data_IF_704042181978
#
_entry.id   IF_704042181978
#
_cell.length_a   1.000
_cell.length_b   1.000
_cell.length_c   1.000
_cell.angle_alpha   90.00
_cell.angle_beta   90.00
_cell.angle_gamma   90.00
#
_symmetry.space_group_name_H-M   'P 1'
#
loop_
_entity.id
_entity.type
_entity.pdbx_description
1 polymer ?
#
# COMPACT_ATOMS: atom_id res chain seq x y z
N UNK A 1 -13.36 0.76 6.26
CA UNK A 1 -12.49 -0.72 5.72
C UNK A 1 -11.52 -0.88 5.76
N UNK A 2 -10.98 -2.33 6.29
CA UNK A 2 -9.93 -2.95 6.10
C UNK A 2 -9.45 -3.08 4.65
N UNK A 3 -8.33 -3.53 4.09
CA UNK A 3 -8.03 -4.16 2.88
C UNK A 3 -8.71 -5.55 2.29
N UNK A 4 -9.35 -6.23 3.67
CA UNK A 4 -9.91 -7.81 3.61
C UNK A 4 -11.38 -7.08 3.07
N UNK A 5 -11.76 -6.49 3.37
CA UNK A 5 -12.97 -6.03 3.45
C UNK A 5 -13.40 -5.24 1.90
N UNK A 6 -12.43 -4.43 1.75
CA UNK A 6 -12.29 -3.44 0.47
C UNK A 6 -12.47 -4.98 -0.70
N UNK A 7 -11.74 -6.06 -0.86
CA UNK A 7 -11.61 -6.93 -1.49
C UNK A 7 -12.85 -7.75 -2.17
N UNK A 8 -13.39 -8.24 -0.59
CA UNK A 8 -14.50 -9.10 -0.78
C UNK A 8 -15.57 -7.66 -1.87
N UNK A 9 -15.95 -6.41 -1.21
CA UNK A 9 -16.87 -5.78 -2.45
C UNK A 9 -16.35 -5.62 -3.08
N UNK A 10 -15.27 -5.26 -4.13
CA UNK A 10 -14.95 -5.95 -5.60
C UNK A 10 -15.14 -6.99 -6.06
N UNK A 11 -15.02 -8.22 -5.14
CA UNK A 11 -15.33 -9.81 -5.75
C UNK A 11 -16.49 -9.63 -5.89
N UNK A 12 -17.12 -8.81 -5.29
CA UNK A 12 -19.23 -9.04 -5.48
C UNK A 12 -19.42 -7.59 -5.85
N UNK A 13 -18.56 -7.27 -7.07
CA UNK A 13 -18.80 -6.12 -7.87
C UNK A 13 -19.42 -4.67 -7.06
N UNK A 14 -19.27 -4.43 -5.83
CA UNK A 14 -19.81 -3.73 -5.15
C UNK A 14 -18.39 -2.49 -5.63
N UNK A 15 -19.22 -1.09 -5.06
CA UNK A 15 -18.38 -0.06 -4.94
C UNK A 15 -17.61 -0.05 -3.79
N UNK A 16 -16.00 -0.01 -3.33
CA UNK A 16 -15.46 0.24 -1.89
C UNK A 16 -15.58 1.96 -1.75
N UNK A 17 -14.85 2.17 -0.58
CA UNK A 17 -14.82 3.36 0.40
C UNK A 17 -13.21 3.83 -0.42
N UNK A 18 -12.38 3.35 -1.25
CA UNK A 18 -11.51 3.44 -2.19
C UNK A 18 -11.20 2.40 -2.47
N UNK A 19 -10.12 2.83 -4.10
CA UNK A 19 -9.67 1.74 -4.62
C UNK A 19 -8.36 1.25 -4.42
N UNK A 20 -8.08 0.32 -3.78
CA UNK A 20 -6.85 -0.81 -3.18
C UNK A 20 -5.77 -0.05 -4.17
N UNK A 21 -4.39 0.22 -3.13
CA UNK A 21 -3.42 0.68 -4.23
C UNK A 21 -1.96 -0.02 -3.60
N UNK A 22 -1.66 -0.29 -4.78
CA UNK A 22 -0.17 -1.63 -4.52
C UNK A 22 0.85 -0.78 -4.89
N UNK A 23 2.18 -1.32 -4.44
CA UNK A 23 3.48 -0.75 -3.92
C UNK A 23 4.47 -1.77 -4.38
N UNK A 24 5.07 -1.55 -5.21
CA UNK A 24 6.52 -2.75 -5.45
C UNK A 24 7.60 -1.49 -5.56
N UNK A 25 8.62 -1.94 -4.92
CA UNK A 25 10.04 -1.57 -5.25
C UNK A 25 11.36 -2.02 -4.86
N UNK A 26 11.98 -2.28 -5.71
CA UNK A 26 13.36 -2.81 -5.51
C UNK A 26 14.00 -2.70 -4.69
N UNK A 27 14.74 -3.36 -4.31
CA UNK A 27 15.82 -2.94 -2.73
C UNK A 27 16.55 -1.97 -3.19
N UNK A 28 17.06 -1.63 -4.06
CA UNK A 28 18.18 -0.45 -4.26
C UNK A 28 17.03 1.34 -3.89
N UNK A 29 15.96 1.20 -4.26
CA UNK A 29 14.88 1.98 -4.45
C UNK A 29 14.71 2.12 -3.31
N UNK A 30 14.12 1.18 -2.10
CA UNK A 30 13.75 0.98 -0.87
C UNK A 30 14.85 1.59 -0.07
N UNK A 31 15.71 1.46 -0.34
CA UNK A 31 17.09 2.43 -0.08
C UNK A 31 17.26 4.14 -0.38
N UNK A 32 17.06 4.38 -1.66
CA UNK A 32 16.82 5.71 -1.79
C UNK A 32 15.53 6.47 -0.94
N UNK A 33 14.15 5.93 -0.33
CA UNK A 33 12.90 6.11 -0.24
C UNK A 33 13.70 6.34 1.34
N UNK A 34 13.82 5.56 2.44
CA UNK A 34 14.50 5.74 3.52
C UNK A 34 15.56 6.43 3.31
N UNK A 35 16.72 6.85 2.42
CA UNK A 35 17.49 7.88 2.62
C UNK A 35 16.49 9.40 2.43
N UNK A 36 15.49 9.62 1.57
CA UNK A 36 14.70 10.95 1.23
C UNK A 36 13.83 10.90 2.13
N UNK A 37 13.19 10.22 3.15
CA UNK A 37 12.14 10.28 3.63
C UNK A 37 12.43 10.40 5.03
N UNK A 38 13.54 9.53 5.66
CA UNK A 38 13.75 8.95 7.34
C UNK A 38 12.70 7.73 7.37
N UNK A 39 12.09 7.54 6.57
CA UNK A 39 11.43 6.69 7.37
C UNK A 39 11.47 4.76 7.01
N UNK A 40 11.28 3.74 7.71
CA UNK A 40 11.10 2.27 7.63
C UNK A 40 10.00 1.74 5.88
N UNK A 41 10.77 1.10 5.46
CA UNK A 41 10.15 0.76 4.74
C UNK A 41 8.16 0.62 5.33
N UNK A 42 7.88 -0.19 6.38
CA UNK A 42 6.71 -0.02 6.97
C UNK A 42 6.17 1.30 7.36
N UNK A 43 7.04 2.26 8.39
CA UNK A 43 6.50 3.10 8.36
C UNK A 43 5.72 4.03 7.22
N UNK A 44 6.18 3.73 5.97
CA UNK A 44 6.49 4.53 4.41
C UNK A 44 5.26 4.39 3.74
N UNK A 45 4.94 2.42 4.20
CA UNK A 45 3.94 1.90 3.65
C UNK A 45 2.48 2.57 4.37
N UNK A 46 2.58 2.16 5.65
CA UNK A 46 1.56 2.87 6.52
C UNK A 46 0.85 4.50 6.25
N UNK A 47 1.71 5.27 6.28
CA UNK A 47 2.04 6.75 5.74
C UNK A 47 1.40 6.86 4.61
N UNK A 48 1.50 6.39 3.27
CA UNK A 48 0.43 5.85 2.19
C UNK A 48 -0.31 5.38 2.06
N UNK A 49 -1.20 4.63 2.95
CA UNK A 49 -2.07 3.93 2.96
C UNK A 49 -2.10 2.95 1.86
N UNK A 50 -1.09 1.77 1.69
CA UNK A 50 -0.39 0.90 0.70
C UNK A 50 -1.54 -0.45 1.55
N UNK A 51 -2.45 -0.62 0.40
CA UNK A 51 -2.77 -2.00 0.47
C UNK A 51 -2.34 -3.44 0.20
N UNK A 52 -1.28 -3.63 -1.08
CA UNK A 52 -0.61 -4.48 -0.91
C UNK A 52 0.77 -4.46 -1.55
N UNK A 53 1.72 -5.03 -0.84
CA UNK A 53 2.80 -5.01 -0.51
C UNK A 53 4.01 -6.12 -1.34
N UNK A 54 4.54 -5.84 -2.42
CA UNK A 54 5.59 -6.60 -2.98
C UNK A 54 6.70 -7.26 -2.74
#
# INVERSE_FOLDING_TARGET
MDSRERVFLCLDHEEPDRVPFDFWASNGAWAAIEAATGMTRDAFLDANDVDLRY
#
